data_IF_360004271953
#
_entry.id   IF_360004271953
#
_cell.length_a   1.000
_cell.length_b   1.000
_cell.length_c   1.000
_cell.angle_alpha   90.00
_cell.angle_beta   90.00
_cell.angle_gamma   90.00
#
_symmetry.space_group_name_H-M   'P 1'
#
loop_
_entity.id
_entity.type
_entity.pdbx_description
1 polymer ?
#
# COMPACT_ATOMS: atom_id res chain seq x y z
N UNK A 1 3.19 -6.01 18.15
CA UNK A 1 2.63 -6.73 17.01
C UNK A 1 2.63 -6.35 16.15
N UNK A 2 3.03 -6.56 15.04
CA UNK A 2 3.25 -5.84 13.13
C UNK A 2 1.67 -6.54 12.79
N UNK A 3 0.56 -5.80 12.79
CA UNK A 3 -1.01 -6.37 12.24
C UNK A 3 -0.81 -5.38 10.55
N UNK A 4 -1.74 -5.49 9.92
CA UNK A 4 -1.88 -5.19 8.51
C UNK A 4 -3.25 -4.60 8.26
N UNK A 5 -3.43 -3.59 7.41
CA UNK A 5 -4.56 -3.06 6.68
C UNK A 5 -5.35 -4.23 6.28
N UNK A 6 -4.45 -5.43 5.94
CA UNK A 6 -5.85 -6.46 5.28
C UNK A 6 -6.74 -6.97 6.12
N UNK A 7 -6.51 -6.74 7.92
CA UNK A 7 -7.87 -6.72 8.88
C UNK A 7 -8.62 -6.49 8.26
N UNK A 8 -9.11 -5.21 7.68
CA UNK A 8 -9.94 -4.59 7.17
C UNK A 8 -10.61 -5.39 5.30
N UNK A 9 -11.49 -5.56 4.87
CA UNK A 9 -11.82 -6.41 3.54
C UNK A 9 -12.69 -5.13 2.92
N UNK A 10 -13.17 -3.89 3.34
CA UNK A 10 -13.78 -2.90 2.91
C UNK A 10 -13.02 -2.10 2.64
N UNK A 11 -13.62 -1.07 1.76
CA UNK A 11 -13.06 -0.04 1.12
C UNK A 11 -13.82 1.12 1.96
N UNK A 12 -13.38 2.25 2.85
CA UNK A 12 -13.84 3.26 3.53
C UNK A 12 -14.24 5.04 2.73
N UNK A 13 -15.19 5.43 2.62
CA UNK A 13 -15.22 6.73 2.54
C UNK A 13 -14.85 7.77 3.23
N UNK A 14 -14.33 7.21 4.51
CA UNK A 14 -13.87 8.17 5.72
C UNK A 14 -12.55 7.39 6.38
N UNK A 15 -12.28 8.45 7.24
CA UNK A 15 -10.83 7.68 8.32
C UNK A 15 -11.32 6.39 8.85
N UNK A 16 -10.56 5.96 8.76
CA UNK A 16 -10.74 4.14 9.35
C UNK A 16 -9.95 4.52 10.90
N UNK A 17 -10.85 4.63 11.93
CA UNK A 17 -10.43 4.42 13.23
C UNK A 17 -10.12 3.17 13.88
N UNK A 18 -9.35 2.79 14.66
CA UNK A 18 -8.47 1.41 15.47
C UNK A 18 -10.10 0.69 16.02
N UNK A 19 -11.26 1.14 15.79
CA UNK A 19 -12.25 0.31 17.14
C UNK A 19 -13.28 0.06 15.66
N UNK A 20 -12.92 0.63 13.90
CA UNK A 20 -13.84 0.00 13.30
C UNK A 20 -13.98 -1.81 13.18
N UNK A 21 -15.09 -2.16 12.89
CA UNK A 21 -14.66 -4.01 12.44
C UNK A 21 -13.93 -4.14 11.51
N UNK A 22 -12.74 -5.29 12.24
CA UNK A 22 -12.30 -5.97 11.30
C UNK A 22 -13.39 -7.23 10.48
N UNK A 23 -12.74 -7.37 8.94
CA UNK A 23 -13.44 -8.15 8.59
C UNK A 23 -12.68 -8.57 7.36
N UNK A 24 -11.47 -9.63 7.62
CA UNK A 24 -10.60 -9.87 6.57
C UNK A 24 -11.24 -10.96 5.97
N UNK A 25 -10.64 -10.41 4.35
CA UNK A 25 -11.04 -11.43 3.27
C UNK A 25 -10.51 -12.43 2.71
N UNK A 26 -9.11 -12.36 3.20
CA UNK A 26 -8.21 -12.88 2.20
C UNK A 26 -7.38 -13.87 3.44
N UNK A 27 -6.55 -14.83 3.62
CA UNK A 27 -5.69 -15.85 4.53
C UNK A 27 -4.98 -14.84 4.97
N UNK A 28 -3.89 -13.64 4.18
CA UNK A 28 -3.09 -12.90 4.79
C UNK A 28 -3.58 -12.36 6.09
N UNK A 29 -4.99 -11.82 5.99
CA UNK A 29 -5.91 -10.75 6.41
C UNK A 29 -6.12 -11.60 7.56
N UNK A 30 -6.69 -12.59 7.59
CA UNK A 30 -7.23 -13.70 8.72
C UNK A 30 -6.28 -13.98 9.22
N UNK A 31 -5.04 -14.49 8.92
CA UNK A 31 -3.26 -14.70 9.93
C UNK A 31 -2.83 -13.17 10.63
N UNK A 32 -3.22 -12.74 10.37
CA UNK A 32 -2.82 -10.89 11.13
C UNK A 32 -3.81 -10.64 11.74
N UNK A 33 -5.44 -11.01 11.71
CA UNK A 33 -6.21 -10.71 12.58
C UNK A 33 -5.85 -12.15 13.88
N UNK A 34 -5.84 -13.54 13.74
CA UNK A 34 -5.34 -14.13 14.04
C UNK A 34 -4.55 -13.76 15.27
N UNK A 35 -3.43 -13.13 15.23
CA UNK A 35 -2.39 -12.50 16.00
C UNK A 35 -3.13 -11.59 16.74
N UNK A 36 -3.64 -10.96 16.43
CA UNK A 36 -3.97 -9.78 17.24
C UNK A 36 -5.17 -9.86 18.38
N UNK A 37 -5.14 -11.54 18.04
CA UNK A 37 -6.45 -11.82 18.97
C UNK A 37 -5.52 -12.78 20.06
N UNK A 38 -4.12 -13.20 20.06
CA UNK A 38 -2.99 -13.89 20.10
C UNK A 38 -2.62 -12.68 20.80
N UNK A 39 -2.19 -11.67 20.97
CA UNK A 39 -1.54 -10.44 21.54
C UNK A 39 -2.77 -10.49 22.55
N UNK A 40 -3.79 -10.03 22.27
CA UNK A 40 -4.77 -9.38 23.31
C UNK A 40 -5.03 -10.27 24.39
N UNK A 41 -4.90 -11.78 24.03
CA UNK A 41 -5.17 -12.50 25.22
C UNK A 41 -4.33 -12.45 26.14
N UNK A 42 -2.69 -11.45 26.13
CA UNK A 42 -1.50 -11.50 26.76
C UNK A 42 -1.80 -10.20 27.19
N UNK A 43 -2.62 -9.16 26.67
CA UNK A 43 -2.58 -7.85 27.17
C UNK A 43 -2.29 -7.53 28.52
N UNK A 44 -3.10 -9.02 29.73
CA UNK A 44 -3.51 -8.54 31.26
C UNK A 44 -1.68 -9.24 32.11
N UNK A 45 -0.80 -9.29 31.22
CA UNK A 45 0.65 -10.17 31.59
C UNK A 45 1.81 -9.30 30.93
N UNK A 46 1.42 -8.82 29.85
CA UNK A 46 2.57 -8.30 29.41
C UNK A 46 2.00 -6.93 28.76
N UNK A 47 2.86 -5.55 28.78
CA UNK A 47 2.11 -4.76 27.75
C UNK A 47 2.92 -5.14 26.10
N UNK A 48 1.50 -4.91 24.85
CA UNK A 48 1.31 -5.56 24.40
C UNK A 48 0.34 -4.51 23.36
N UNK A 49 1.42 -3.82 22.79
CA UNK A 49 1.02 -3.25 21.66
C UNK A 49 0.89 -3.64 19.94
N UNK A 50 -0.28 -3.16 19.29
CA UNK A 50 -0.74 -3.91 18.25
C UNK A 50 -0.45 -2.66 16.79
N UNK A 51 0.64 -2.88 16.26
CA UNK A 51 0.61 -1.80 15.14
C UNK A 51 -0.37 -2.40 13.78
N UNK A 52 -1.62 -1.64 13.10
CA UNK A 52 -1.97 -1.84 11.76
C UNK A 52 -1.17 -0.86 11.20
N UNK A 53 -0.74 -1.19 10.01
CA UNK A 53 0.01 -0.54 8.98
C UNK A 53 -0.71 -0.81 7.47
N UNK A 54 -0.69 0.47 6.65
CA UNK A 54 -0.83 0.32 5.37
C UNK A 54 0.96 -0.17 4.57
N UNK A 55 0.43 -0.19 3.11
CA UNK A 55 1.46 -0.88 2.63
C UNK A 55 2.65 0.23 2.61
N UNK A 56 3.80 -0.84 3.42
CA UNK A 56 4.83 0.07 3.70
C UNK A 56 5.74 0.27 2.62
N UNK A 57 6.72 1.80 2.13
CA UNK A 57 7.62 1.59 0.72
C UNK A 57 8.95 2.53 1.76
N UNK A 58 9.43 2.03 0.73
CA UNK A 58 10.88 2.53 0.87
C UNK A 58 11.85 2.43 -0.21
N UNK A 59 13.11 2.92 -0.31
CA UNK A 59 14.29 2.71 -1.13
C UNK A 59 14.41 0.95 -1.51
N UNK A 60 14.38 0.51 -2.02
CA UNK A 60 14.86 -0.76 -2.25
C UNK A 60 13.37 -2.19 -2.45
N UNK A 61 12.04 -1.66 -1.85
CA UNK A 61 11.19 -2.33 -1.90
C UNK A 61 9.88 -1.56 -2.45
N UNK A 62 10.27 -2.16 -4.03
CA UNK A 62 8.73 -1.51 -4.75
C UNK A 62 7.92 -2.53 -5.29
N UNK A 63 7.49 -3.75 -5.10
CA UNK A 63 6.76 -4.35 -5.66
C UNK A 63 6.45 -4.21 -6.89
N UNK A 64 4.80 -3.89 -6.35
CA UNK A 64 4.19 -3.21 -8.35
C UNK A 64 4.06 -1.77 -8.62
N UNK A 65 4.86 -1.04 -7.34
CA UNK A 65 5.52 0.30 -7.45
C UNK A 65 6.68 0.05 -8.75
N UNK A 66 7.22 -0.78 -9.06
CA UNK A 66 8.39 -1.03 -9.43
C UNK A 66 7.31 -0.73 -11.19
N UNK A 67 6.00 -1.73 -11.34
CA UNK A 67 5.53 -1.79 -12.87
C UNK A 67 5.42 0.00 -12.90
N UNK A 68 4.99 0.50 -11.94
CA UNK A 68 4.23 2.09 -11.98
C UNK A 68 5.67 2.89 -12.28
N UNK A 69 6.70 2.81 -12.14
CA UNK A 69 7.85 3.75 -12.62
C UNK A 69 8.75 3.09 -13.48
N UNK A 70 8.26 1.75 -13.81
CA UNK A 70 8.93 1.46 -15.30
C UNK A 70 7.93 2.42 -16.21
N UNK A 71 6.42 2.36 -16.56
CA UNK A 71 6.04 2.92 -17.21
C UNK A 71 6.15 4.45 -17.09
N UNK A 72 6.38 5.11 -15.96
CA UNK A 72 6.61 6.47 -15.64
C UNK A 72 7.72 6.91 -16.53
N UNK A 73 8.90 5.95 -16.40
CA UNK A 73 9.82 6.12 -17.14
C UNK A 73 10.04 6.48 -18.59
N UNK A 74 9.29 5.67 -19.16
CA UNK A 74 9.03 5.00 -20.73
C UNK A 74 7.95 6.19 -21.12
N UNK A 75 7.56 6.75 -20.42
CA UNK A 75 6.90 8.03 -20.60
C UNK A 75 5.76 7.31 -21.44
N UNK A 76 5.02 6.18 -20.99
CA UNK A 76 3.79 5.37 -20.90
C UNK A 76 2.55 6.27 -20.43
N UNK A 77 1.25 5.54 -20.66
CA UNK A 77 -0.03 5.89 -20.89
C UNK A 77 0.14 5.09 -19.44
N UNK A 78 0.10 5.85 -18.14
CA UNK A 78 -0.57 5.22 -16.35
C UNK A 78 -2.03 5.06 -16.39
N UNK A 79 -2.54 3.58 -16.41
CA UNK A 79 -3.89 3.42 -16.34
C UNK A 79 -4.04 3.34 -15.01
N UNK A 80 -5.28 4.04 -14.64
CA UNK A 80 -6.06 4.16 -13.37
C UNK A 80 -7.77 3.57 -13.55
N UNK A 81 -7.99 2.91 -12.62
CA UNK A 81 -9.33 2.14 -12.54
C UNK A 81 -10.13 3.70 -12.06
N UNK A 82 -11.06 3.52 -12.27
CA UNK A 82 -11.97 4.84 -12.37
C UNK A 82 -10.90 6.45 -12.92
N UNK A 83 -11.06 7.38 -12.19
CA UNK A 83 -10.71 8.41 -12.39
C UNK A 83 -9.39 9.37 -11.18
N UNK A 84 -8.97 8.13 -10.47
CA UNK A 84 -8.01 8.15 -9.61
C UNK A 84 -8.42 9.06 -8.40
N UNK A 85 -9.61 9.46 -8.41
CA UNK A 85 -9.91 10.81 -6.93
C UNK A 85 -9.72 8.93 -5.64
N UNK A 86 -9.70 7.70 -5.66
CA UNK A 86 -9.48 7.37 -5.03
C UNK A 86 -8.37 7.52 -4.06
N UNK A 87 -8.41 7.13 -2.77
CA UNK A 87 -7.01 7.61 -1.86
C UNK A 87 -6.58 6.28 -0.89
N UNK A 88 -5.52 6.20 -1.60
CA UNK A 88 -4.69 4.83 -0.86
C UNK A 88 -3.46 5.38 0.52
N UNK A 89 -3.31 4.59 1.28
CA UNK A 89 -2.63 5.33 2.46
C UNK A 89 -0.89 4.60 2.34
N UNK A 90 0.08 5.57 2.53
CA UNK A 90 1.16 4.46 2.53
C UNK A 90 1.97 4.88 3.94
N UNK A 91 3.17 4.18 4.22
CA UNK A 91 3.94 4.45 5.38
C UNK A 91 5.77 4.27 5.05
N UNK A 92 6.17 5.12 5.33
CA UNK A 92 7.68 5.36 5.01
C UNK A 92 8.08 3.87 6.16
N UNK A 93 9.27 3.09 5.54
CA UNK A 93 9.46 2.47 6.63
C UNK A 93 10.40 2.54 7.63
N UNK A 94 10.62 4.02 7.70
CA UNK A 94 11.57 4.90 8.78
C UNK A 94 10.68 5.49 10.31
N UNK A 95 9.25 5.79 9.14
CA UNK A 95 8.72 6.37 10.17
C UNK A 95 7.91 5.40 10.96
N UNK A 96 7.64 4.25 10.54
CA UNK A 96 7.13 2.84 11.21
C UNK A 96 8.06 2.41 11.68
N UNK A 97 9.70 2.24 11.80
CA UNK A 97 10.50 1.58 12.21
C UNK A 97 10.27 2.84 13.72
N UNK A 98 10.45 4.24 13.79
CA UNK A 98 10.23 5.17 14.68
C UNK A 98 8.73 5.07 15.75
N UNK A 99 7.30 4.15 15.05
CA UNK A 99 6.51 3.92 15.59
C UNK A 99 6.88 2.44 16.20
N UNK A 100 7.41 1.45 15.68
CA UNK A 100 7.34 0.44 16.39
C UNK A 100 8.32 0.71 17.63
N UNK A 101 9.78 1.54 17.90
CA UNK A 101 10.37 1.95 18.85
C UNK A 101 9.48 2.71 19.90
N UNK A 102 8.50 3.68 19.83
CA UNK A 102 7.72 4.49 20.64
C UNK A 102 6.81 3.15 21.10
N UNK A 103 6.03 2.57 20.17
CA UNK A 103 4.86 1.44 21.04
C UNK A 103 5.90 0.63 22.10
N UNK A 104 7.00 -0.26 21.49
CA UNK A 104 7.85 -0.67 22.23
C UNK A 104 8.18 -0.60 23.74
N UNK A 105 8.35 0.53 23.93
CA UNK A 105 8.33 1.43 25.45
C UNK A 105 7.04 2.21 26.04
N UNK A 106 5.92 1.65 25.25
CA UNK A 106 4.51 2.24 25.99
C UNK A 106 4.08 1.34 27.13
N UNK A 107 3.85 1.65 27.86
CA UNK A 107 3.11 1.02 28.96
C UNK A 107 1.75 0.40 28.71
N UNK A 108 1.14 -0.44 28.81
CA UNK A 108 -0.53 -1.10 28.90
C UNK A 108 -0.21 -1.96 27.19
N UNK A 109 -1.45 -1.73 26.63
CA UNK A 109 -1.49 -2.67 25.73
C UNK A 109 -2.90 -1.77 24.92
N UNK A 110 -2.18 -1.38 23.33
CA UNK A 110 -3.18 -0.61 22.90
C UNK A 110 -3.04 -1.27 20.79
N UNK A 111 -4.37 -0.81 20.78
CA UNK A 111 -4.04 -0.97 19.25
C UNK A 111 -4.07 0.51 18.21
N UNK A 112 -2.93 0.37 17.84
CA UNK A 112 -2.80 1.76 16.68
C UNK A 112 -2.54 1.56 15.79
N UNK A 113 -3.02 2.43 14.78
CA UNK A 113 -3.42 3.00 13.20
C UNK A 113 -1.58 3.80 13.42
N UNK A 114 -1.02 2.94 12.09
CA UNK A 114 0.42 4.14 11.37
C UNK A 114 -0.35 4.04 10.00
N UNK A 115 0.30 5.35 9.66
CA UNK A 115 0.33 5.54 8.61
C UNK A 115 0.89 7.25 7.65
N UNK A 116 1.10 7.75 6.49
CA UNK A 116 1.37 9.01 6.36
C UNK A 116 0.19 9.71 6.33
N UNK A 117 0.09 11.37 6.89
CA UNK A 117 -0.44 12.33 6.97
C UNK A 117 -1.17 12.79 5.39
N UNK A 118 -2.10 13.85 5.54
CA UNK A 118 -2.86 13.75 3.94
C UNK A 118 -2.81 13.32 2.64
N UNK A 119 -2.91 12.60 2.93
CA UNK A 119 -3.62 11.46 2.36
C UNK A 119 -4.14 11.65 1.04
N UNK A 120 -3.46 12.08 -0.47
CA UNK A 120 -4.22 12.74 -1.89
C UNK A 120 -4.82 11.65 -2.10
N UNK A 121 -5.29 12.28 -3.18
CA UNK A 121 -5.77 11.26 -4.29
C UNK A 121 -4.82 10.65 -4.89
N UNK A 122 -5.06 9.41 -5.79
CA UNK A 122 -3.77 8.60 -6.00
C UNK A 122 -3.59 9.38 -7.54
N UNK A 123 -4.40 10.12 -8.53
CA UNK A 123 -3.56 10.63 -9.44
C UNK A 123 -2.87 11.80 -8.75
N UNK A 124 -3.31 12.50 -7.57
CA UNK A 124 -2.31 13.58 -7.08
C UNK A 124 -0.88 13.19 -6.63
N UNK A 125 -0.87 11.76 -6.04
CA UNK A 125 0.14 11.26 -5.76
C UNK A 125 0.99 10.43 -7.19
N UNK A 126 0.04 10.22 -8.45
CA UNK A 126 1.18 9.56 -9.22
C UNK A 126 1.68 10.54 -10.19
N UNK A 127 0.85 11.96 -10.10
CA UNK A 127 1.70 13.19 -10.80
C UNK A 127 2.60 13.82 -10.44
N UNK A 128 2.54 14.01 -8.81
CA UNK A 128 4.07 14.46 -8.17
C UNK A 128 5.17 13.52 -8.67
N UNK A 129 4.82 12.31 -8.79
CA UNK A 129 5.91 11.58 -9.16
C UNK A 129 6.21 11.35 -11.05
N UNK A 130 5.38 11.78 -11.91
CA UNK A 130 5.37 11.75 -12.91
C UNK A 130 6.14 13.38 -13.54
N UNK A 131 6.17 13.90 -12.70
CA UNK A 131 6.36 15.51 -12.55
C UNK A 131 7.75 15.58 -12.08
N UNK A 132 8.32 14.50 -11.30
CA UNK A 132 9.65 14.70 -10.92
C UNK A 132 10.10 13.70 -11.86
N UNK A 133 9.45 12.96 -12.72
CA UNK A 133 10.54 12.08 -13.38
C UNK A 133 10.74 13.04 -14.60
N UNK A 134 10.09 14.09 -15.04
CA UNK A 134 9.78 15.14 -16.40
C UNK A 134 9.46 14.10 -17.47
N UNK A 135 8.53 13.11 -17.26
CA UNK A 135 8.29 12.44 -18.57
C UNK A 135 7.37 12.79 -19.25
N UNK A 136 6.56 12.43 -20.36
CA UNK A 136 5.40 12.57 -21.13
C UNK A 136 4.33 11.75 -20.83
N UNK A 137 4.60 11.14 -19.48
CA UNK A 137 3.50 10.22 -19.39
C UNK A 137 1.80 10.87 -18.67
N UNK A 138 0.67 9.57 -19.47
CA UNK A 138 -0.58 10.52 -18.87
C UNK A 138 -1.54 9.47 -18.72
N UNK A 139 -2.16 10.34 -17.68
CA UNK A 139 -3.13 9.18 -16.96
C UNK A 139 -4.47 8.66 -18.11
N UNK A 140 -4.42 7.27 -17.96
CA UNK A 140 -5.81 6.88 -18.65
C UNK A 140 -6.61 5.96 -18.07
N UNK A 141 -7.95 6.47 -18.04
CA UNK A 141 -8.85 6.56 -16.70
C UNK A 141 -9.81 5.27 -17.53
N UNK A 142 -9.74 4.13 -17.01
CA UNK A 142 -10.82 2.96 -17.39
C UNK A 142 -11.62 2.99 -16.37
N UNK A 143 -12.68 2.49 -16.64
CA UNK A 143 -13.86 2.93 -16.10
C UNK A 143 -14.33 1.69 -15.22
N UNK A 144 -14.64 1.76 -14.20
CA UNK A 144 -14.55 1.19 -12.63
C UNK A 144 -15.03 -0.18 -13.06
N UNK A 145 -16.45 -0.74 -13.44
CA UNK A 145 -16.93 -1.38 -13.10
C UNK A 145 -16.53 -2.65 -14.05
N UNK A 146 -16.18 -2.18 -15.70
CA UNK A 146 -15.84 -3.09 -16.19
C UNK A 146 -14.60 -3.53 -16.25
N UNK A 147 -13.28 -2.66 -15.62
CA UNK A 147 -12.32 -3.00 -15.19
C UNK A 147 -12.03 -3.95 -14.17
N UNK A 148 -13.22 -3.77 -13.09
CA UNK A 148 -13.27 -4.86 -12.28
C UNK A 148 -13.88 -6.27 -12.32
N UNK A 149 -14.91 -5.99 -13.20
CA UNK A 149 -15.60 -7.55 -14.03
C UNK A 149 -14.22 -8.22 -15.01
N UNK A 150 -13.59 -7.68 -15.87
CA UNK A 150 -12.22 -8.03 -16.54
C UNK A 150 -10.88 -8.55 -15.63
N UNK A 151 -10.86 -7.62 -14.58
CA UNK A 151 -10.03 -8.53 -13.19
C UNK A 151 -10.36 -9.91 -13.07
N UNK A 152 -11.81 -9.72 -12.48
CA UNK A 152 -12.27 -10.81 -11.68
C UNK A 152 -12.29 -12.09 -12.90
N UNK A 153 -12.84 -12.06 -14.14
CA UNK A 153 -12.48 -12.69 -14.93
C UNK A 153 -11.11 -13.12 -15.10
N UNK A 154 -10.08 -12.28 -15.25
CA UNK A 154 -9.27 -12.79 -15.48
C UNK A 154 -8.54 -13.99 -14.25
N UNK A 155 -8.64 -13.29 -13.37
CA UNK A 155 -8.40 -14.05 -12.13
C UNK A 155 -8.82 -15.54 -11.64
N UNK A 156 -10.32 -16.11 -12.47
CA UNK A 156 -10.75 -16.80 -12.45
C UNK A 156 -10.40 -18.01 -13.25
N UNK A 157 -9.56 -17.04 -14.63
CA UNK A 157 -8.97 -18.03 -15.82
C UNK A 157 -7.62 -18.81 -15.20
N UNK A 158 -7.05 -17.90 -14.11
CA UNK A 158 -5.95 -18.37 -13.63
C UNK A 158 -4.68 -17.24 -14.37
N UNK A 159 -4.73 -15.97 -15.18
CA UNK A 159 -4.06 -15.12 -16.06
C UNK A 159 -3.45 -14.15 -15.24
N UNK A 160 -4.45 -14.21 -14.54
CA UNK A 160 -3.84 -12.40 -13.60
C UNK A 160 -3.73 -13.08 -12.00
N UNK A 161 -2.82 -12.64 -11.43
CA UNK A 161 -2.32 -12.55 -9.77
C UNK A 161 -3.49 -11.83 -9.28
N UNK A 162 -4.53 -10.48 -9.69
CA UNK A 162 -4.76 -9.38 -9.15
C UNK A 162 -6.29 -10.23 -9.22
N UNK A 163 -6.45 -11.11 -7.93
CA UNK A 163 -7.98 -11.30 -7.65
C UNK A 163 -8.92 -10.38 -7.25
N UNK A 164 -10.03 -10.74 -6.41
CA UNK A 164 -11.59 -9.65 -6.27
C UNK A 164 -11.39 -8.77 -5.00
N UNK A 165 -10.10 -9.25 -4.68
CA UNK A 165 -9.24 -8.34 -3.45
C UNK A 165 -8.86 -7.32 -3.51
N UNK A 166 -7.64 -7.60 -4.64
CA UNK A 166 -6.61 -6.42 -5.09
C UNK A 166 -7.81 -5.54 -5.90
N UNK A 167 -8.87 -6.09 -6.65
CA UNK A 167 -9.82 -5.49 -7.31
C UNK A 167 -10.17 -3.73 -6.72
N UNK A 168 -10.93 -4.46 -5.38
CA UNK A 168 -11.37 -3.37 -4.58
C UNK A 168 -10.36 -2.80 -3.99
N UNK A 169 -9.10 -3.39 -3.19
CA UNK A 169 -8.17 -2.08 -2.92
C UNK A 169 -7.88 -1.21 -3.85
N UNK A 170 -7.89 -1.88 -5.26
CA UNK A 170 -7.04 -0.47 -5.94
C UNK A 170 -7.88 0.57 -6.37
N UNK A 171 -9.24 -0.25 -6.11
CA UNK A 171 -10.75 1.24 -6.47
C UNK A 171 -11.57 1.92 -5.61
N UNK A 172 -10.91 1.07 -3.89
CA UNK A 172 -11.69 1.46 -3.15
C UNK A 172 -10.76 2.66 -2.55
N UNK A 173 -11.21 3.88 -1.46
CA UNK A 173 -10.58 4.34 -0.86
C UNK A 173 -9.99 3.53 0.30
N UNK A 174 -8.91 3.92 1.25
CA UNK A 174 -8.72 3.52 2.68
C UNK A 174 -7.82 4.45 3.22
N UNK A 175 -7.94 4.91 4.33
CA UNK A 175 -6.99 5.75 4.87
C UNK A 175 -6.89 5.73 6.43
N UNK A 176 -6.54 5.82 7.31
CA UNK A 176 -6.38 5.47 9.10
C UNK A 176 -6.43 6.58 9.36
N UNK A 177 -7.19 6.73 10.19
CA UNK A 177 -6.66 8.46 11.16
C UNK A 177 -5.25 7.76 12.04
N UNK A 178 -4.66 8.51 12.40
CA UNK A 178 -2.90 7.85 12.98
C UNK A 178 -3.20 8.73 14.45
N UNK A 179 -4.06 9.49 14.84
CA UNK A 179 -5.03 9.99 16.33
C UNK A 179 -4.60 10.07 17.17
N UNK A 180 -4.45 8.39 17.72
CA UNK A 180 -4.71 8.05 18.50
C UNK A 180 -2.73 7.54 19.23
N UNK A 181 -2.01 6.73 17.93
CA UNK A 181 -0.98 6.95 18.22
C UNK A 181 -0.75 8.45 18.62
N UNK A 182 -0.67 9.34 17.81
CA UNK A 182 0.12 10.99 17.77
C UNK A 182 -0.85 11.11 18.99
N UNK A 183 -1.73 10.97 19.92
CA UNK A 183 -1.93 11.58 21.09
C UNK A 183 -1.35 10.68 22.07
N UNK A 184 -0.92 9.87 22.22
CA UNK A 184 -0.37 8.73 23.19
C UNK A 184 0.88 8.68 23.51
N UNK A 185 1.77 8.48 22.18
CA UNK A 185 3.22 8.63 21.85
C UNK A 185 3.50 9.61 21.65
N UNK A 186 3.13 10.41 20.72
CA UNK A 186 3.92 11.45 20.50
C UNK A 186 4.37 11.69 18.88
N UNK A 187 3.90 10.83 18.55
CA UNK A 187 4.66 9.86 16.99
C UNK A 187 3.84 11.17 16.16
N UNK A 188 4.49 11.31 14.94
CA UNK A 188 4.40 11.45 14.15
C UNK A 188 4.88 11.50 12.56
N UNK A 189 4.35 11.09 11.34
CA UNK A 189 4.93 11.10 10.06
C UNK A 189 6.06 11.92 9.71
N UNK A 190 6.84 11.76 9.10
CA UNK A 190 7.70 12.58 8.58
C UNK A 190 7.81 13.18 7.12
N UNK A 191 6.94 12.15 6.46
CA UNK A 191 6.63 11.68 4.78
C UNK A 191 5.64 11.60 4.37
N UNK A 192 4.98 12.57 3.32
CA UNK A 192 4.08 12.55 2.73
C UNK A 192 3.97 10.98 2.10
N UNK A 193 3.07 10.65 1.47
CA UNK A 193 2.47 10.02 0.49
C UNK A 193 3.56 10.44 -0.95
N UNK A 194 3.52 11.54 -1.56
CA UNK A 194 4.71 11.98 -2.51
C UNK A 194 5.93 11.70 -2.27
N UNK A 195 5.63 12.16 -1.07
CA UNK A 195 7.75 12.71 -0.90
C UNK A 195 8.40 10.47 -0.58
N UNK A 196 7.08 9.77 -0.23
CA UNK A 196 7.80 8.70 -0.38
C UNK A 196 7.71 8.13 -1.33
N UNK A 197 6.82 8.38 -2.41
CA UNK A 197 7.11 7.85 -3.98
C UNK A 197 7.73 8.45 -4.71
N UNK A 198 8.23 9.78 -4.19
CA UNK A 198 9.64 10.12 -5.24
C UNK A 198 10.85 10.07 -4.58
N UNK A 199 10.97 9.83 -3.70
CA UNK A 199 12.25 8.93 -3.06
C UNK A 199 12.54 7.46 -3.69
N UNK A 200 11.24 6.62 -3.61
CA UNK A 200 11.56 5.08 -3.83
C UNK A 200 11.54 5.53 -5.59
N UNK A 201 11.04 6.70 -6.34
CA UNK A 201 11.55 6.68 -7.98
C UNK A 201 12.55 7.10 -7.72
N UNK A 202 13.63 7.93 -6.88
CA UNK A 202 14.90 8.52 -6.96
C UNK A 202 15.81 7.09 -6.83
N UNK A 203 15.55 6.55 -5.58
CA UNK A 203 16.14 5.24 -5.95
C UNK A 203 16.12 4.29 -7.00
N UNK A 204 15.01 3.65 -7.67
CA UNK A 204 14.60 3.09 -8.70
C UNK A 204 15.38 3.49 -9.44
N UNK A 205 15.65 4.97 -9.91
CA UNK A 205 16.12 5.84 -11.31
C UNK A 205 17.68 5.72 -10.78
N UNK A 206 18.36 5.66 -10.12
CA UNK A 206 19.71 5.44 -9.23
C UNK A 206 20.72 3.94 -9.52
N UNK A 207 19.64 2.93 -9.18
CA UNK A 207 20.07 1.45 -9.32
C UNK A 207 19.85 1.06 -10.47
N UNK A 208 19.58 1.55 -11.76
CA UNK A 208 19.37 1.03 -12.99
C UNK A 208 20.75 0.16 -13.27
N UNK A 209 21.93 0.52 -12.72
CA UNK A 209 23.34 -0.25 -12.89
C UNK A 209 23.59 -1.48 -12.37
N UNK A 210 22.26 -2.22 -11.05
CA UNK A 210 22.74 -3.08 -10.28
C UNK A 210 21.10 -4.28 -11.17
N UNK A 211 21.09 -4.33 -11.86
CA UNK A 211 19.67 -5.10 -12.08
C UNK A 211 19.57 -6.59 -11.94
N UNK A 212 20.94 -6.81 -11.02
CA UNK A 212 21.13 -8.50 -11.01
C UNK A 212 21.02 -8.95 -9.17
N UNK A 213 20.66 -7.74 -8.39
CA UNK A 213 21.10 -8.32 -6.87
C UNK A 213 19.74 -7.90 -6.25
N UNK A 214 18.25 -7.20 -7.15
CA UNK A 214 17.36 -6.95 -6.23
C UNK A 214 16.13 -8.36 -7.09
N UNK A 215 16.74 -9.74 -7.33
CA UNK A 215 15.73 -10.36 -8.12
C UNK A 215 15.78 -11.74 -6.76
N UNK A 216 15.82 -11.67 -5.41
CA UNK A 216 15.13 -11.88 -4.68
C UNK A 216 14.22 -12.02 -3.81
N UNK A 217 13.60 -13.73 -3.89
CA UNK A 217 12.19 -13.76 -2.82
C UNK A 217 10.14 -13.70 -3.65
N UNK A 218 10.15 -12.42 -4.38
CA UNK A 218 8.62 -12.34 -4.60
C UNK A 218 8.07 -12.55 -5.91
N UNK A 219 9.19 -13.28 -6.43
CA UNK A 219 8.83 -13.73 -8.37
C UNK A 219 8.31 -15.33 -7.62
N UNK A 220 7.15 -15.23 -7.37
CA UNK A 220 5.90 -16.19 -7.72
C UNK A 220 5.39 -15.41 -8.24
N UNK A 221 5.72 -15.26 -9.89
CA UNK A 221 4.80 -15.89 -11.13
C UNK A 221 3.34 -14.92 -11.27
N UNK A 222 3.33 -13.53 -10.93
CA UNK A 222 2.65 -12.61 -12.11
C UNK A 222 3.32 -12.72 -13.30
N UNK A 223 2.59 -13.63 -14.41
CA UNK A 223 2.98 -13.86 -15.55
C UNK A 223 3.35 -13.12 -16.40
N UNK A 224 4.68 -12.54 -16.93
CA UNK A 224 4.82 -11.50 -17.43
C UNK A 224 3.68 -11.07 -18.88
N UNK A 225 3.20 -12.27 -18.98
CA UNK A 225 1.98 -11.84 -20.34
C UNK A 225 1.29 -10.49 -20.37
N UNK A 226 0.55 -9.85 -19.14
CA UNK A 226 -0.47 -9.00 -19.21
C UNK A 226 0.17 -7.49 -19.29
N UNK A 227 1.72 -7.89 -18.49
CA UNK A 227 2.15 -6.84 -18.29
C UNK A 227 2.64 -6.26 -19.92
N UNK A 228 3.14 -7.41 -20.85
CA UNK A 228 3.85 -7.67 -22.73
C UNK A 228 2.06 -7.11 -23.20
N UNK A 229 1.25 -7.19 -22.94
CA UNK A 229 -0.42 -6.85 -23.78
C UNK A 229 -0.13 -5.24 -23.22
N UNK A 230 -0.05 -4.98 -22.23
CA UNK A 230 -0.56 -3.62 -21.90
C UNK A 230 0.86 -2.46 -22.59
N UNK A 231 1.90 -3.07 -22.30
CA UNK A 231 3.03 -2.40 -23.24
C UNK A 231 2.55 -2.44 -24.90
N UNK A 232 2.06 -3.43 -25.02
CA UNK A 232 1.49 -3.57 -26.47
C UNK A 232 0.70 -2.69 -26.95
N UNK A 233 0.01 -2.19 -26.33
CA UNK A 233 -1.17 -1.28 -26.33
C UNK A 233 -1.12 0.10 -25.75
N UNK A 234 0.19 0.13 -25.04
CA UNK A 234 0.30 1.84 -25.05
C UNK A 234 1.85 2.19 -25.60
#
# INVERSE_FOLDING_TARGET
YISSICVFGRAYDYLVTEDEPTCPVCDYGRSKLAGEEEVKKRAQKLDTDILRVPTIVSAGRLGLLTIFFEFVKEGRRIYLVGDGSNRYQFIFAGDLATACVLAARAPGSTTYHVGSDNVKTLREVYAAVIEEAGTRSRFFCLPEKPSIAILNLLFKLGLSPLGPYHSRLIAGTFVFTTERLKANLGWQPTRTNEDILREAYRSYDKNKGDRSAALSAHRQGAKMGILRLLKWLS
#
